data_IF_918846860370
#
_entry.id   IF_918846860370
#
_cell.length_a   1.000
_cell.length_b   1.000
_cell.length_c   1.000
_cell.angle_alpha   90.00
_cell.angle_beta   90.00
_cell.angle_gamma   90.00
#
_symmetry.space_group_name_H-M   'P 1'
#
loop_
_entity.id
_entity.type
_entity.pdbx_description
1 polymer ?
#
# COMPACT_ATOMS: atom_id res chain seq x y z
N UNK A 1 -1.39 -9.91 26.58
CA UNK A 1 -2.09 -10.68 25.93
C UNK A 1 -1.30 -11.80 24.86
N UNK A 2 -1.43 -12.76 24.48
CA UNK A 2 -0.76 -13.80 23.65
C UNK A 2 -1.03 -13.07 22.62
N UNK A 3 0.04 -12.59 21.50
CA UNK A 3 -0.57 -12.17 20.13
C UNK A 3 -1.19 -13.22 19.43
N UNK A 4 -2.21 -14.24 19.32
CA UNK A 4 -3.20 -14.89 18.65
C UNK A 4 -3.36 -14.20 17.14
N UNK A 5 -2.35 -14.36 16.87
CA UNK A 5 -1.87 -14.57 15.37
C UNK A 5 -1.21 -15.72 14.70
N UNK A 6 -2.04 -16.89 13.97
CA UNK A 6 -1.46 -18.20 13.74
C UNK A 6 -0.24 -17.95 12.63
N UNK A 7 -0.10 -17.22 11.99
CA UNK A 7 0.54 -16.64 10.71
C UNK A 7 1.05 -15.20 11.08
N UNK A 8 1.96 -14.51 10.80
CA UNK A 8 2.38 -13.58 10.44
C UNK A 8 3.40 -13.17 9.48
N UNK A 9 3.37 -12.49 8.26
CA UNK A 9 3.82 -12.21 7.55
C UNK A 9 4.77 -10.94 7.79
N UNK A 10 5.98 -10.95 7.49
CA UNK A 10 7.15 -9.78 7.87
C UNK A 10 7.87 -9.91 6.43
N UNK A 11 8.07 -8.61 5.76
CA UNK A 11 9.27 -8.50 5.18
C UNK A 11 10.60 -8.72 5.69
N UNK A 12 11.60 -9.69 5.11
CA UNK A 12 13.08 -10.13 5.37
C UNK A 12 13.74 -8.94 5.96
N UNK A 13 13.67 -8.68 4.45
CA UNK A 13 14.99 -7.75 4.29
C UNK A 13 14.54 -5.61 4.80
N UNK A 14 13.32 -5.73 5.09
CA UNK A 14 13.31 -4.18 5.45
C UNK A 14 14.03 -3.79 6.46
N UNK A 15 14.89 -3.01 6.07
CA UNK A 15 15.21 -1.87 7.00
C UNK A 15 14.78 -1.36 8.34
N UNK A 16 15.04 -1.87 9.73
CA UNK A 16 14.31 -1.16 10.57
C UNK A 16 14.97 -0.80 11.94
N UNK A 17 14.61 -0.12 12.83
CA UNK A 17 15.38 0.50 13.91
C UNK A 17 15.31 0.02 14.99
N UNK A 18 16.53 -0.84 15.50
CA UNK A 18 16.38 -2.07 16.37
C UNK A 18 15.69 -1.99 17.46
N UNK A 19 15.39 -0.33 17.95
CA UNK A 19 14.67 -0.53 19.08
C UNK A 19 13.27 -0.49 19.10
N UNK A 20 12.69 0.32 18.05
CA UNK A 20 11.31 0.17 17.70
C UNK A 20 10.50 -0.57 16.77
N UNK A 21 11.30 -1.10 15.84
CA UNK A 21 11.02 -1.81 15.10
C UNK A 21 10.13 -1.21 13.81
N UNK A 22 10.33 -0.03 13.76
CA UNK A 22 10.16 1.24 12.35
C UNK A 22 10.55 1.37 11.56
N UNK A 23 10.64 1.38 10.29
CA UNK A 23 11.63 1.49 9.28
C UNK A 23 11.72 3.24 9.65
N UNK A 24 10.98 3.93 9.98
CA UNK A 24 11.05 5.25 9.79
C UNK A 24 12.02 5.71 11.46
N UNK A 25 12.36 6.89 11.48
CA UNK A 25 12.92 7.76 12.83
C UNK A 25 11.61 7.77 13.38
N UNK A 26 11.89 7.46 14.93
CA UNK A 26 10.46 7.72 15.83
C UNK A 26 11.52 8.68 17.42
N UNK A 27 11.11 9.64 17.33
CA UNK A 27 11.21 10.79 18.63
C UNK A 27 10.24 10.36 19.34
N UNK A 28 10.34 10.67 20.64
CA UNK A 28 8.98 10.74 21.85
C UNK A 28 7.86 10.19 21.64
N UNK A 29 7.88 8.67 20.81
CA UNK A 29 6.75 7.81 20.48
C UNK A 29 6.02 8.18 18.79
N UNK A 30 6.82 9.56 18.07
CA UNK A 30 6.49 10.21 17.10
C UNK A 30 7.30 10.10 16.14
N UNK A 31 6.62 9.70 14.72
CA UNK A 31 7.50 9.84 13.50
C UNK A 31 8.16 11.11 13.48
N UNK A 32 9.07 11.10 13.20
CA UNK A 32 10.53 12.26 12.61
C UNK A 32 10.12 12.80 11.37
N UNK A 33 9.72 14.18 10.86
CA UNK A 33 9.57 14.36 9.57
C UNK A 33 10.76 14.67 8.69
N UNK A 34 11.04 14.01 7.74
CA UNK A 34 12.35 14.76 6.91
C UNK A 34 12.22 15.91 6.30
N UNK A 35 12.60 17.04 7.11
CA UNK A 35 12.37 18.15 6.52
C UNK A 35 13.09 18.57 5.28
N UNK A 36 14.42 17.93 5.19
CA UNK A 36 15.23 18.81 4.29
C UNK A 36 14.43 17.95 2.87
N UNK A 37 13.82 16.95 2.67
CA UNK A 37 12.88 16.27 1.73
C UNK A 37 12.08 16.93 1.18
N UNK A 38 11.23 17.35 2.32
CA UNK A 38 9.88 18.04 2.23
C UNK A 38 10.20 19.45 2.14
N UNK A 39 11.71 19.87 2.40
CA UNK A 39 11.66 21.10 1.79
C UNK A 39 12.33 20.94 0.08
N UNK A 40 12.61 20.73 0.06
CA UNK A 40 13.11 20.56 -1.55
C UNK A 40 11.88 20.20 -2.11
N UNK A 41 10.98 19.46 -1.68
CA UNK A 41 9.05 19.26 -2.79
C UNK A 41 8.73 20.54 -2.95
N UNK A 42 8.71 21.42 -1.73
CA UNK A 42 8.36 22.48 -1.52
C UNK A 42 8.61 23.82 -2.36
N UNK A 43 10.53 23.65 -2.86
CA UNK A 43 10.83 24.64 -3.62
C UNK A 43 10.80 24.24 -4.99
N UNK A 44 10.46 22.35 -5.20
CA UNK A 44 10.28 22.04 -6.30
C UNK A 44 8.66 22.74 -6.88
N UNK A 45 8.04 22.56 -5.60
CA UNK A 45 6.39 23.16 -6.29
C UNK A 45 6.31 24.64 -6.63
N UNK A 46 6.96 25.27 -5.91
CA UNK A 46 7.30 26.73 -5.60
C UNK A 46 8.24 27.51 -7.30
N UNK A 47 8.51 26.51 -7.97
CA UNK A 47 9.50 26.54 -9.29
C UNK A 47 8.99 27.13 -10.28
N UNK A 48 9.07 28.23 -10.95
CA UNK A 48 8.77 28.70 -12.07
C UNK A 48 7.96 27.43 -13.21
N UNK A 49 8.83 26.23 -13.29
CA UNK A 49 8.77 25.37 -13.97
C UNK A 49 7.85 24.67 -13.60
N UNK A 50 7.58 24.56 -12.47
CA UNK A 50 6.27 24.03 -12.08
C UNK A 50 4.75 24.70 -12.17
N UNK A 51 5.06 25.76 -11.94
CA UNK A 51 3.86 26.64 -11.85
C UNK A 51 3.14 26.63 -13.00
N UNK A 52 4.14 26.79 -14.35
CA UNK A 52 3.55 26.68 -15.39
C UNK A 52 3.06 25.18 -15.82
N UNK A 53 3.59 23.97 -15.62
CA UNK A 53 3.12 22.97 -16.07
C UNK A 53 2.10 22.18 -14.81
N UNK A 54 1.86 22.75 -13.82
CA UNK A 54 0.50 22.26 -12.61
C UNK A 54 -0.87 22.44 -13.32
N UNK A 55 -0.91 23.73 -13.54
CA UNK A 55 -2.35 23.30 -14.85
C UNK A 55 -2.87 22.52 -15.25
N UNK A 56 -1.50 22.08 -16.39
CA UNK A 56 -1.53 21.38 -16.80
C UNK A 56 -1.94 19.42 -16.01
N UNK A 57 -0.85 19.98 -15.01
CA UNK A 57 -0.75 18.52 -14.19
C UNK A 57 -2.12 18.07 -13.61
N UNK A 58 -2.37 18.96 -13.18
CA UNK A 58 -3.74 18.83 -12.07
C UNK A 58 -4.86 18.85 -12.98
N UNK A 59 -4.96 19.35 -14.03
CA UNK A 59 -6.02 18.83 -15.09
C UNK A 59 -5.83 17.32 -15.50
N UNK A 60 -4.98 17.03 -16.05
CA UNK A 60 -4.50 15.95 -16.66
C UNK A 60 -5.08 14.56 -16.19
N UNK A 61 -4.83 14.67 -14.64
CA UNK A 61 -4.79 14.03 -13.43
C UNK A 61 -6.23 13.75 -12.82
N UNK A 62 -6.84 14.83 -12.82
CA UNK A 62 -8.49 14.95 -12.69
C UNK A 62 -8.87 14.04 -13.67
N UNK A 63 -8.95 14.24 -15.28
CA UNK A 63 -9.20 13.79 -16.21
C UNK A 63 -9.38 12.29 -16.31
N UNK A 64 -7.95 11.69 -15.59
CA UNK A 64 -7.51 10.61 -15.49
C UNK A 64 -8.08 9.49 -14.75
N UNK A 65 -8.59 10.06 -13.83
CA UNK A 65 -9.33 9.43 -12.33
C UNK A 65 -10.83 8.77 -13.37
N UNK A 66 -11.39 9.51 -13.87
CA UNK A 66 -13.17 9.60 -14.61
C UNK A 66 -12.21 8.35 -15.85
N UNK A 67 -11.67 8.47 -16.59
CA UNK A 67 -11.48 7.63 -17.70
C UNK A 67 -10.91 6.47 -17.39
N UNK A 68 -9.91 6.12 -15.99
CA UNK A 68 -9.99 4.92 -15.14
C UNK A 68 -11.23 4.05 -15.17
N UNK A 69 -11.76 4.72 -14.66
CA UNK A 69 -13.29 4.52 -13.79
C UNK A 69 -14.30 4.06 -14.68
N UNK A 70 -14.06 4.88 -16.08
CA UNK A 70 -14.99 4.44 -17.35
C UNK A 70 -14.35 3.42 -17.87
N UNK A 71 -13.14 3.49 -18.15
CA UNK A 71 -12.24 1.86 -18.66
C UNK A 71 -12.97 0.91 -18.16
N UNK A 72 -12.65 0.97 -16.58
CA UNK A 72 -12.90 -0.41 -15.70
C UNK A 72 -14.40 -0.98 -16.28
N UNK A 73 -15.49 0.03 -16.33
CA UNK A 73 -17.07 -0.04 -16.73
C UNK A 73 -16.96 -0.74 -17.36
N UNK A 74 -16.44 -0.25 -18.48
CA UNK A 74 -16.63 -0.75 -20.25
C UNK A 74 -16.15 -1.55 -20.35
N UNK A 75 -14.96 -2.06 -19.74
CA UNK A 75 -14.86 -3.59 -19.71
C UNK A 75 -15.66 -4.52 -19.01
N UNK A 76 -15.94 -4.27 -18.09
CA UNK A 76 -16.99 -5.09 -17.10
C UNK A 76 -18.23 -5.36 -17.60
N UNK A 77 -19.03 -4.28 -18.68
CA UNK A 77 -20.09 -3.83 -20.21
C UNK A 77 -19.99 -4.89 -21.07
N UNK A 78 -18.68 -5.05 -21.09
CA UNK A 78 -18.01 -5.98 -23.05
C UNK A 78 -17.89 -7.51 -22.22
N UNK A 79 -18.07 -7.60 -21.04
CA UNK A 79 -17.88 -9.09 -20.59
C UNK A 79 -19.26 -9.79 -20.56
N UNK A 80 -20.70 -8.65 -20.52
CA UNK A 80 -21.78 -9.42 -20.61
C UNK A 80 -22.62 -9.11 -21.50
N UNK A 81 -22.42 -8.20 -22.19
CA UNK A 81 -22.99 -7.99 -23.27
C UNK A 81 -22.82 -8.57 -24.66
N UNK A 82 -23.96 -8.99 -25.26
CA UNK A 82 -23.94 -9.79 -26.29
C UNK A 82 -24.57 -9.41 -27.72
N UNK A 83 -24.90 -8.23 -28.16
CA UNK A 83 -24.54 -7.36 -29.64
C UNK A 83 -23.66 -6.79 -29.78
N UNK A 84 -23.40 -7.11 -31.04
CA UNK A 84 -21.95 -6.95 -31.48
C UNK A 84 -22.45 -5.31 -31.67
N UNK A 85 -23.33 -4.86 -31.96
CA UNK A 85 -23.68 -3.43 -32.36
C UNK A 85 -23.15 -2.68 -31.34
N UNK A 86 -23.28 -2.77 -29.78
CA UNK A 86 -23.63 -2.03 -28.50
C UNK A 86 -21.86 -2.83 -28.22
N UNK A 87 -20.92 -3.61 -28.53
CA UNK A 87 -19.68 -4.29 -28.22
C UNK A 87 -18.88 -3.29 -29.02
N UNK A 88 -19.40 -3.07 -30.88
CA UNK A 88 -17.89 -2.04 -31.57
C UNK A 88 -18.12 -1.03 -30.57
N UNK A 89 -19.22 -0.12 -30.32
CA UNK A 89 -19.51 1.13 -29.84
C UNK A 89 -19.01 1.19 -28.66
N UNK A 90 -18.81 0.26 -27.43
CA UNK A 90 -18.11 0.36 -26.45
C UNK A 90 -16.47 -0.02 -26.64
N UNK A 91 -16.19 -0.33 -27.83
CA UNK A 91 -14.94 -0.84 -28.16
C UNK A 91 -14.35 0.38 -28.42
N UNK A 92 -14.61 1.28 -29.35
CA UNK A 92 -14.83 2.45 -30.07
C UNK A 92 -14.35 3.77 -29.15
N UNK A 93 -15.12 3.71 -28.04
CA UNK A 93 -14.95 4.55 -26.75
C UNK A 93 -13.73 3.97 -26.04
N UNK A 94 -13.47 2.88 -25.42
CA UNK A 94 -12.45 2.24 -24.81
C UNK A 94 -11.39 2.09 -25.75
N UNK A 95 -11.15 2.42 -26.76
CA UNK A 95 -9.75 2.92 -27.68
C UNK A 95 -9.32 4.62 -27.18
N UNK A 96 -10.57 5.41 -27.77
CA UNK A 96 -10.42 6.77 -26.83
C UNK A 96 -10.00 7.31 -25.46
N UNK A 97 -10.62 6.27 -24.76
CA UNK A 97 -10.12 6.55 -23.38
C UNK A 97 -8.89 6.01 -23.39
N UNK A 98 -8.49 4.93 -23.76
CA UNK A 98 -7.07 4.85 -23.67
C UNK A 98 -5.90 5.70 -24.26
N UNK A 99 -6.37 6.30 -25.28
CA UNK A 99 -5.28 7.29 -26.17
C UNK A 99 -4.87 7.94 -24.84
N UNK A 100 -6.49 8.79 -23.98
CA UNK A 100 -6.48 9.71 -22.94
C UNK A 100 -5.33 9.55 -22.15
N UNK A 101 -5.63 7.82 -21.31
CA UNK A 101 -4.70 7.54 -20.45
C UNK A 101 -3.08 7.57 -20.84
N UNK A 102 -2.69 7.36 -22.01
CA UNK A 102 -1.31 7.36 -22.34
C UNK A 102 -0.98 8.76 -22.49
N UNK A 103 -1.86 10.11 -22.91
CA UNK A 103 -1.33 11.25 -22.77
C UNK A 103 -1.25 11.62 -21.45
N UNK A 104 -1.85 11.07 -20.73
CA UNK A 104 -1.87 11.60 -19.05
C UNK A 104 -0.58 11.15 -18.24
N UNK A 105 -0.18 9.80 -18.74
CA UNK A 105 0.74 8.84 -18.40
C UNK A 105 2.07 9.66 -18.91
N UNK A 106 1.94 10.19 -19.88
CA UNK A 106 3.27 11.43 -20.69
C UNK A 106 3.65 12.44 -19.58
N UNK A 107 2.42 13.36 -19.43
CA UNK A 107 2.24 14.37 -18.45
C UNK A 107 2.66 14.01 -17.52
N UNK A 108 2.27 12.89 -16.96
CA UNK A 108 2.95 12.48 -15.30
C UNK A 108 4.49 11.85 -15.46
N UNK A 109 5.30 11.49 -16.69
CA UNK A 109 6.73 11.16 -16.48
C UNK A 109 7.00 12.24 -16.80
N UNK A 110 6.83 13.80 -17.60
CA UNK A 110 7.18 14.82 -17.69
C UNK A 110 7.50 15.42 -16.10
N UNK A 111 6.35 15.27 -15.60
CA UNK A 111 6.61 15.93 -13.92
C UNK A 111 7.52 14.72 -13.34
N UNK A 112 7.70 14.01 -13.31
CA UNK A 112 8.57 13.03 -12.43
C UNK A 112 10.28 12.84 -13.33
N UNK A 113 10.32 13.19 -14.68
CA UNK A 113 11.99 14.03 -14.94
C UNK A 113 12.30 15.08 -14.31
N UNK A 114 11.00 16.28 -14.30
CA UNK A 114 11.43 17.76 -13.51
C UNK A 114 11.87 17.79 -12.39
N UNK A 115 10.92 16.67 -11.78
CA UNK A 115 11.23 16.37 -10.27
C UNK A 115 12.94 15.50 -9.90
N UNK A 116 12.57 14.49 -10.93
CA UNK A 116 14.44 14.15 -11.03
C UNK A 116 15.51 14.87 -11.30
N UNK A 117 15.11 16.29 -11.83
CA UNK A 117 16.50 17.55 -12.69
C UNK A 117 16.36 18.31 -11.33
N UNK A 118 15.19 18.05 -10.87
CA UNK A 118 15.40 19.43 -9.30
C UNK A 118 16.07 18.70 -8.09
N UNK A 119 16.56 17.71 -8.38
CA UNK A 119 17.16 16.20 -7.20
C UNK A 119 16.34 15.89 -5.84
N UNK A 120 14.89 15.50 -6.21
CA UNK A 120 14.26 14.83 -5.45
C UNK A 120 14.40 13.51 -6.13
N UNK A 121 15.19 12.52 -5.43
CA UNK A 121 15.23 10.87 -5.64
C UNK A 121 14.62 10.10 -5.29
N UNK A 122 13.85 10.49 -4.31
CA UNK A 122 13.55 9.96 -3.04
C UNK A 122 12.36 9.09 -4.38
N UNK A 123 12.58 7.64 -4.01
CA UNK A 123 11.68 6.18 -4.95
C UNK A 123 9.91 6.76 -4.01
N UNK A 124 10.11 6.51 -2.77
CA UNK A 124 8.68 6.61 -2.43
C UNK A 124 7.70 8.12 -2.78
N UNK A 125 8.33 9.06 -3.67
CA UNK A 125 7.80 10.03 -3.99
C UNK A 125 6.93 9.97 -5.37
N UNK A 126 8.24 8.88 -6.22
CA UNK A 126 7.88 8.43 -7.44
C UNK A 126 6.87 7.31 -7.21
N UNK A 127 7.05 6.82 -6.49
CA UNK A 127 5.93 5.31 -6.56
C UNK A 127 4.69 5.72 -6.12
N UNK A 128 4.31 7.11 -5.15
CA UNK A 128 3.22 7.78 -4.99
C UNK A 128 2.50 8.60 -6.59
N UNK A 129 3.55 8.89 -6.99
CA UNK A 129 2.77 9.31 -8.25
C UNK A 129 3.08 8.40 -9.70
N UNK A 130 3.36 7.49 -9.69
CA UNK A 130 3.33 6.63 -10.72
C UNK A 130 1.93 5.54 -10.17
N UNK A 131 0.99 5.75 -8.59
CA UNK A 131 0.15 5.47 -8.48
C UNK A 131 -1.27 6.21 -8.71
N UNK A 132 -1.78 7.00 -9.62
CA UNK A 132 -2.84 7.41 -9.41
C UNK A 132 -4.01 7.13 -9.52
N UNK A 133 -4.30 5.76 -9.20
CA UNK A 133 -5.71 5.06 -9.47
C UNK A 133 -6.55 4.68 -7.74
N UNK A 134 -5.44 5.10 -6.83
CA UNK A 134 -5.95 5.13 -5.48
C UNK A 134 -6.87 6.13 -4.91
N UNK A 135 -7.51 6.58 -3.68
CA UNK A 135 -7.98 7.12 -3.07
C UNK A 135 -7.16 8.35 -2.94
N UNK A 136 -5.53 8.12 -2.99
CA UNK A 136 -4.09 8.84 -3.35
C UNK A 136 -3.99 9.63 -4.71
N UNK A 137 -5.27 9.99 -5.16
CA UNK A 137 -5.13 11.29 -5.88
C UNK A 137 -5.28 12.23 -5.40
N UNK A 138 -6.01 12.36 -4.25
CA UNK A 138 -5.72 13.30 -3.02
C UNK A 138 -4.32 13.33 -2.74
N UNK A 139 -3.55 12.17 -2.41
CA UNK A 139 -1.57 12.47 -2.30
C UNK A 139 -1.09 13.42 -3.08
N UNK A 140 -1.84 13.52 -4.41
CA UNK A 140 -0.69 15.24 -4.75
C UNK A 140 -1.20 16.61 -4.35
N UNK A 141 -2.90 16.32 -4.70
CA UNK A 141 -3.51 17.96 -3.60
C UNK A 141 -3.09 17.94 -2.22
N UNK A 142 -2.96 16.80 -1.80
CA UNK A 142 -2.30 16.79 -0.20
C UNK A 142 -0.91 16.42 0.13
N UNK A 143 0.07 16.66 -0.76
CA UNK A 143 1.17 16.84 -0.76
C UNK A 143 1.55 18.44 -1.02
N UNK A 144 0.58 19.19 -2.03
CA UNK A 144 0.66 20.58 -1.77
C UNK A 144 -0.10 21.18 -0.93
N UNK A 145 -0.91 20.60 -0.23
CA UNK A 145 -1.61 21.13 1.10
C UNK A 145 -0.99 20.97 2.07
N UNK A 146 -0.23 19.72 2.28
CA UNK A 146 0.86 20.24 3.38
C UNK A 146 2.25 20.66 3.15
N UNK A 147 2.33 20.63 1.99
CA UNK A 147 3.46 21.75 1.91
C UNK A 147 3.28 23.29 2.72
N UNK A 148 2.24 23.54 2.28
CA UNK A 148 1.22 24.83 2.90
C UNK A 148 1.43 24.90 4.60
N UNK A 149 1.57 23.67 5.05
CA UNK A 149 1.20 23.72 6.80
C UNK A 149 3.01 23.67 7.36
N UNK A 150 2.78 24.48 8.31
CA UNK A 150 3.68 24.26 9.49
C UNK A 150 4.58 22.80 9.98
N UNK A 151 3.44 22.16 9.80
CA UNK A 151 3.33 21.06 10.66
C UNK A 151 2.39 20.02 9.42
N UNK A 152 2.94 18.99 8.79
CA UNK A 152 2.09 18.18 7.54
C UNK A 152 0.90 17.51 8.49
N UNK A 153 1.36 16.61 9.92
CA UNK A 153 0.63 15.92 10.49
C UNK A 153 0.17 16.32 11.64
N UNK A 154 -0.32 17.80 11.96
CA UNK A 154 -0.87 18.68 12.82
C UNK A 154 -2.52 18.48 12.50
N UNK A 155 -3.29 17.85 14.14
CA UNK A 155 -4.23 17.98 13.71
C UNK A 155 -4.92 16.40 12.82
N UNK A 156 -4.13 15.39 12.83
CA UNK A 156 -4.43 14.67 11.96
C UNK A 156 -4.23 13.11 13.82
N UNK A 157 -5.65 12.63 13.86
CA UNK A 157 -5.21 11.69 14.75
C UNK A 157 -4.43 10.23 14.18
N UNK A 158 -3.83 9.02 15.48
CA UNK A 158 -2.73 8.83 15.07
C UNK A 158 -3.52 7.62 14.35
N UNK A 159 -4.95 7.14 14.33
CA UNK A 159 -4.45 5.85 13.09
C UNK A 159 -4.76 6.71 11.72
N UNK A 160 -5.53 7.92 11.49
CA UNK A 160 -4.92 8.36 9.93
C UNK A 160 -3.54 8.61 10.05
N UNK A 161 -2.66 8.73 10.32
CA UNK A 161 -1.37 8.99 10.16
C UNK A 161 -0.42 7.66 9.94
N UNK A 162 -1.39 6.14 10.59
CA UNK A 162 -0.75 5.45 10.10
C UNK A 162 -1.09 4.75 9.08
N UNK A 163 -2.38 4.81 8.37
CA UNK A 163 -3.26 4.53 7.28
C UNK A 163 -2.38 5.28 6.27
N UNK A 164 -2.16 7.25 6.40
CA UNK A 164 -1.21 8.07 5.33
C UNK A 164 -0.21 7.55 5.56
N UNK A 165 0.60 7.11 5.96
CA UNK A 165 2.05 6.29 5.90
C UNK A 165 2.15 5.10 5.29
N UNK A 166 0.95 4.28 5.28
CA UNK A 166 1.13 2.67 5.37
C UNK A 166 0.59 2.57 3.22
N UNK A 167 0.22 4.29 2.88
CA UNK A 167 -0.51 4.34 1.63
C UNK A 167 0.67 4.99 0.35
N UNK A 168 1.88 4.78 1.35
CA UNK A 168 3.04 5.37 0.50
C UNK A 168 3.66 6.88 0.27
N UNK A 169 2.25 7.47 1.04
CA UNK A 169 1.94 8.84 -0.17
C UNK A 169 2.64 9.89 1.04
N UNK A 170 2.37 9.95 2.60
CA UNK A 170 3.19 10.35 3.30
C UNK A 170 4.38 9.70 3.80
N UNK A 171 5.27 8.51 3.49
CA UNK A 171 6.13 7.69 4.14
C UNK A 171 7.59 8.61 3.77
N UNK A 172 7.46 9.21 2.07
CA UNK A 172 8.30 10.22 1.48
C UNK A 172 8.66 11.30 2.56
N UNK A 173 8.18 11.45 3.53
CA UNK A 173 8.28 13.01 4.22
C UNK A 173 8.99 12.53 5.52
N UNK A 174 8.89 11.38 6.19
CA UNK A 174 9.44 10.88 7.37
C UNK A 174 11.10 10.51 6.84
N UNK A 175 11.57 11.14 7.86
CA UNK A 175 13.09 10.19 8.25
C UNK A 175 12.96 9.33 8.21
N UNK A 176 14.06 8.40 7.77
CA UNK A 176 14.45 6.77 7.91
C UNK A 176 15.75 6.99 9.16
N UNK A 177 14.99 5.71 9.68
CA UNK A 177 15.86 5.25 10.54
C UNK A 177 17.71 5.71 10.63
N UNK A 178 18.37 6.23 11.12
CA UNK A 178 19.63 6.02 10.67
C UNK A 178 20.88 4.71 11.21
N UNK A 179 19.94 4.34 12.22
CA UNK A 179 20.94 3.15 12.75
C UNK A 179 19.63 1.62 12.80
N UNK A 180 19.98 0.77 11.40
CA UNK A 180 18.82 -0.20 10.75
C UNK A 180 19.76 -1.75 11.55
N UNK A 181 18.59 -2.43 11.14
CA UNK A 181 18.76 -4.44 11.46
C UNK A 181 17.92 -4.58 10.47
N UNK A 182 18.01 -5.87 9.82
CA UNK A 182 17.12 -6.61 8.81
C UNK A 182 15.87 -6.56 9.91
N UNK A 183 15.14 -6.53 9.75
CA UNK A 183 13.15 -7.05 10.36
C UNK A 183 13.40 -8.08 10.67
N UNK A 184 13.73 -9.25 9.79
CA UNK A 184 13.96 -10.62 10.33
C UNK A 184 14.54 -10.64 11.91
N UNK A 185 16.07 -10.01 11.78
CA UNK A 185 17.07 -9.75 12.65
C UNK A 185 15.92 -9.20 14.36
N UNK A 186 15.67 -8.09 13.67
CA UNK A 186 14.68 -7.59 15.03
C UNK A 186 13.54 -8.23 15.67
N UNK A 187 12.57 -8.69 14.80
CA UNK A 187 11.19 -9.99 15.36
C UNK A 187 12.08 -10.57 15.97
N UNK A 188 13.25 -11.66 15.25
CA UNK A 188 13.49 -12.80 16.39
C UNK A 188 14.44 -12.03 17.57
N UNK A 189 15.25 -11.27 17.63
CA UNK A 189 15.65 -10.58 18.84
C UNK A 189 14.11 -10.60 19.75
N UNK A 190 13.60 -9.89 19.28
CA UNK A 190 11.93 -9.31 19.93
C UNK A 190 11.46 -10.08 20.94
N UNK A 191 11.13 -11.32 19.87
CA UNK A 191 10.59 -12.23 20.53
C UNK A 191 10.89 -13.67 21.39
N UNK A 192 12.53 -13.70 21.05
CA UNK A 192 13.03 -14.12 22.07
C UNK A 192 13.37 -13.36 23.85
N UNK A 193 13.06 -11.67 23.28
CA UNK A 193 13.62 -11.61 24.73
C UNK A 193 12.15 -11.39 25.65
N UNK A 194 10.48 -10.92 24.82
CA UNK A 194 9.24 -11.35 25.10
C UNK A 194 8.69 -12.91 25.45
N UNK A 195 9.57 -13.97 25.16
CA UNK A 195 9.32 -15.19 25.60
C UNK A 195 7.94 -15.82 24.86
N UNK A 196 7.48 -14.72 23.83
CA UNK A 196 6.35 -15.21 23.60
C UNK A 196 6.36 -14.93 21.25
N UNK A 197 5.72 -16.12 20.64
CA UNK A 197 5.95 -16.15 19.49
C UNK A 197 4.66 -16.67 18.89
N UNK A 198 4.41 -15.73 17.36
CA UNK A 198 3.31 -16.53 17.01
C UNK A 198 3.57 -17.71 16.57
N UNK A 199 2.31 -18.82 16.36
CA UNK A 199 3.04 -19.87 15.98
C UNK A 199 3.62 -20.27 14.05
N UNK A 200 3.71 -19.07 13.43
CA UNK A 200 4.49 -19.45 12.34
C UNK A 200 4.78 -17.86 12.10
N UNK A 201 6.50 -17.63 11.90
CA UNK A 201 6.40 -16.12 11.21
C UNK A 201 7.06 -16.94 9.55
N UNK A 202 6.69 -16.11 8.66
CA UNK A 202 7.04 -16.08 7.10
C UNK A 202 7.70 -14.76 7.12
N UNK A 203 8.85 -15.00 6.98
CA UNK A 203 10.05 -13.64 6.20
C UNK A 203 9.36 -14.08 5.11
N UNK A 204 9.33 -12.88 4.31
CA UNK A 204 8.96 -12.69 2.58
C UNK A 204 10.05 -11.89 2.08
N UNK A 205 10.47 -12.21 1.06
CA UNK A 205 11.47 -11.30 -0.06
C UNK A 205 10.89 -10.63 -1.10
N UNK A 206 9.43 -11.05 -1.27
CA UNK A 206 8.25 -10.41 -2.31
C UNK A 206 8.28 -9.23 -1.96
N UNK A 207 7.45 -8.27 -3.25
CA UNK A 207 7.90 -7.02 -3.48
C UNK A 207 6.23 -6.25 -2.33
N UNK A 208 4.96 -7.61 -2.16
CA UNK A 208 3.90 -7.34 -1.11
C UNK A 208 3.69 -8.62 -0.54
N UNK A 209 3.26 -7.98 0.56
CA UNK A 209 2.17 -9.03 1.25
C UNK A 209 1.43 -10.18 0.70
N UNK A 210 0.85 -9.86 -0.46
CA UNK A 210 -0.44 -10.82 -1.47
C UNK A 210 0.21 -11.32 -2.07
N UNK A 211 1.51 -10.88 -2.69
CA UNK A 211 2.97 -11.72 -3.55
C UNK A 211 3.28 -12.74 -2.60
N UNK A 212 3.33 -12.60 -1.46
CA UNK A 212 4.16 -13.06 -0.15
C UNK A 212 3.25 -14.35 -0.03
N UNK A 213 1.78 -14.01 0.05
CA UNK A 213 0.98 -14.89 0.38
C UNK A 213 0.94 -16.08 -0.93
N UNK A 214 0.49 -15.34 -2.42
CA UNK A 214 0.49 -15.92 -3.52
C UNK A 214 1.49 -17.47 -3.42
N UNK A 215 2.89 -17.13 -3.08
CA UNK A 215 4.18 -17.70 -3.16
C UNK A 215 3.80 -18.82 -1.76
N UNK A 216 3.54 -18.09 -0.57
CA UNK A 216 3.06 -19.43 0.26
C UNK A 216 2.13 -20.67 0.37
N UNK A 217 1.15 -19.94 -0.20
CA UNK A 217 -0.08 -20.59 -0.68
C UNK A 217 1.01 -22.03 -1.92
N UNK A 218 1.54 -21.28 -2.99
CA UNK A 218 2.20 -22.51 -3.91
C UNK A 218 3.16 -23.22 -3.41
N UNK A 219 3.30 -23.19 -2.26
CA UNK A 219 4.88 -23.94 -1.58
C UNK A 219 3.69 -24.75 -0.79
N UNK A 220 3.00 -24.24 -0.18
CA UNK A 220 1.98 -25.37 0.72
C UNK A 220 1.37 -26.65 -0.41
N UNK A 221 0.92 -25.82 -1.78
CA UNK A 221 0.28 -26.77 -2.41
C UNK A 221 -1.17 -26.22 -2.22
N UNK A 222 -1.56 -25.13 -1.52
CA UNK A 222 -2.52 -24.31 -1.39
C UNK A 222 -3.66 -24.28 -3.03
N UNK A 223 -4.29 -24.48 -3.60
CA UNK A 223 -5.15 -24.45 -4.16
C UNK A 223 -6.10 -22.96 -4.16
N UNK A 224 -6.04 -22.18 -4.98
CA UNK A 224 -7.36 -21.02 -4.65
C UNK A 224 -8.52 -21.49 -4.61
N UNK A 225 -8.77 -22.84 -5.73
CA UNK A 225 -9.98 -23.77 -5.66
C UNK A 225 -10.85 -23.93 -4.58
N UNK A 226 -9.48 -24.16 -3.26
CA UNK A 226 -9.64 -24.87 -2.41
C UNK A 226 -10.34 -23.86 -1.29
N UNK A 227 -10.59 -22.60 -1.51
CA UNK A 227 -10.64 -21.61 -0.73
C UNK A 227 -11.51 -20.49 -1.30
N UNK A 228 -12.84 -21.20 -1.88
CA UNK A 228 -14.04 -19.99 -2.51
C UNK A 228 -14.69 -19.78 -1.18
N UNK A 229 -14.95 -20.36 -0.09
CA UNK A 229 -15.63 -19.53 0.75
C UNK A 229 -14.50 -18.41 1.58
N UNK A 230 -13.48 -18.17 1.62
CA UNK A 230 -12.27 -17.06 2.32
C UNK A 230 -11.86 -16.74 1.27
N UNK A 231 -11.54 -15.48 1.10
CA UNK A 231 -10.98 -14.21 0.42
C UNK A 231 -10.03 -13.97 1.14
N UNK A 232 -8.92 -14.18 1.22
CA UNK A 232 -7.86 -14.42 1.73
C UNK A 232 -6.82 -12.84 0.70
N UNK A 233 -7.53 -12.76 -0.06
CA UNK A 233 -7.08 -11.26 -0.54
C UNK A 233 -7.73 -10.19 -0.46
N UNK A 234 -9.09 -10.44 0.05
CA UNK A 234 -9.44 -9.38 1.00
C UNK A 234 -9.54 -9.28 2.60
N UNK A 235 -8.84 -10.18 2.68
CA UNK A 235 -8.34 -10.38 4.42
C UNK A 235 -7.16 -9.78 4.35
N UNK A 236 -6.51 -9.33 3.59
CA UNK A 236 -5.36 -8.48 3.24
C UNK A 236 -5.20 -7.13 2.80
N UNK A 237 -6.73 -7.05 1.93
CA UNK A 237 -6.62 -5.75 1.42
C UNK A 237 -7.01 -4.85 2.15
N UNK A 238 -8.21 -5.12 3.47
CA UNK A 238 -8.47 -4.26 4.07
C UNK A 238 -8.63 -5.01 5.76
N UNK A 239 -7.21 -4.03 5.64
CA UNK A 239 -6.75 -3.63 7.56
C UNK A 239 -6.31 -2.51 7.75
N UNK A 240 -6.68 -1.05 6.84
CA UNK A 240 -7.85 -0.28 7.77
C UNK A 240 -8.82 -0.27 8.77
N UNK A 241 -8.36 -0.64 10.08
CA UNK A 241 -9.27 -0.71 10.67
C UNK A 241 -10.38 0.38 11.06
N UNK A 242 -11.89 0.17 10.23
CA UNK A 242 -12.86 0.83 10.40
C UNK A 242 -13.66 0.26 11.61
N UNK A 243 -13.57 1.27 12.46
CA UNK A 243 -14.56 1.19 13.32
C UNK A 243 -15.42 0.80 13.53
N UNK A 244 -16.23 -0.87 12.96
CA UNK A 244 -17.22 -0.73 13.28
C UNK A 244 -17.26 -2.27 14.48
N UNK A 245 -18.56 -2.39 15.40
CA UNK A 245 -18.62 -3.76 16.14
C UNK A 245 -18.77 -4.46 15.87
N UNK A 246 -19.14 -4.61 14.31
CA UNK A 246 -19.94 -5.60 13.49
C UNK A 246 -18.62 -6.19 12.83
N UNK A 247 -17.68 -5.63 12.78
CA UNK A 247 -16.38 -6.10 12.05
C UNK A 247 -15.32 -6.91 12.78
N UNK A 248 -16.00 -6.56 13.91
CA UNK A 248 -14.74 -6.81 15.00
C UNK A 248 -15.45 -8.32 15.39
N UNK A 249 -16.59 -8.30 15.43
CA UNK A 249 -17.40 -9.83 16.00
C UNK A 249 -17.33 -11.13 14.76
N UNK A 250 -17.35 -10.19 13.32
CA UNK A 250 -17.16 -10.89 12.27
C UNK A 250 -15.39 -11.45 12.04
N UNK A 251 -14.80 -10.59 12.17
CA UNK A 251 -13.27 -10.68 12.31
C UNK A 251 -12.63 -11.83 13.44
N UNK A 252 -13.56 -11.96 14.68
CA UNK A 252 -13.64 -12.48 15.75
C UNK A 252 -14.09 -14.19 15.11
N UNK A 253 -15.15 -14.26 14.13
CA UNK A 253 -15.45 -15.42 13.86
C UNK A 253 -14.92 -15.71 12.56
N UNK A 254 -13.91 -15.14 11.70
CA UNK A 254 -13.32 -15.28 10.73
C UNK A 254 -11.71 -15.67 11.46
N UNK A 255 -11.63 -15.44 12.50
CA UNK A 255 -10.07 -15.85 13.08
C UNK A 255 -10.10 -16.86 13.72
N UNK A 256 -11.43 -17.17 14.46
CA UNK A 256 -11.94 -18.55 15.11
C UNK A 256 -11.82 -19.97 13.56
N UNK A 257 -12.73 -19.54 12.70
CA UNK A 257 -12.77 -20.13 11.46
C UNK A 257 -10.99 -20.33 11.09
N UNK A 258 -10.51 -19.20 10.57
CA UNK A 258 -8.80 -19.58 9.70
C UNK A 258 -8.13 -20.41 11.50
N UNK A 259 -8.26 -20.26 12.42
CA UNK A 259 -7.46 -20.89 13.53
C UNK A 259 -7.89 -22.48 13.34
N UNK A 260 -9.33 -22.62 13.26
CA UNK A 260 -9.31 -23.84 13.24
C UNK A 260 -9.23 -24.79 12.29
N UNK A 261 -8.88 -23.64 10.87
CA UNK A 261 -8.51 -24.63 9.53
C UNK A 261 -6.84 -24.60 9.73
N UNK A 262 -6.11 -23.75 10.21
CA UNK A 262 -4.57 -24.13 10.37
C UNK A 262 -4.47 -25.01 11.02
N UNK A 263 -5.51 -25.14 12.13
CA UNK A 263 -4.91 -26.90 13.30
C UNK A 263 -5.21 -27.72 12.53
N UNK A 264 -6.47 -27.77 11.60
CA UNK A 264 -6.68 -28.98 11.28
C UNK A 264 -5.32 -29.18 9.57
N UNK A 265 -4.70 -28.22 8.95
CA UNK A 265 -3.97 -28.43 7.93
C UNK A 265 -2.75 -28.62 8.68
N UNK A 266 -2.40 -28.21 9.76
CA UNK A 266 -0.91 -28.73 10.87
C UNK A 266 -1.12 -30.38 10.76
N UNK A 267 -2.37 -30.60 11.99
CA UNK A 267 -2.81 -32.18 11.83
C UNK A 267 -2.37 -32.89 10.51
N UNK A 268 -3.15 -32.77 9.89
CA UNK A 268 -3.09 -33.26 8.30
C UNK A 268 -1.92 -33.22 7.80
N UNK A 269 -0.78 -32.84 8.15
CA UNK A 269 0.64 -32.52 6.87
C UNK A 269 1.93 -32.63 7.98
N UNK A 270 1.49 -32.44 9.38
CA UNK A 270 2.60 -32.64 10.29
C UNK A 270 2.43 -32.86 11.50
N UNK A 271 1.22 -34.67 11.67
CA UNK A 271 1.07 -35.04 12.99
C UNK A 271 2.06 -34.90 13.83
N UNK A 272 1.75 -34.58 15.22
CA UNK A 272 2.74 -34.81 16.29
C UNK A 272 3.42 -36.40 16.48
N UNK A 273 4.41 -36.52 16.51
CA UNK A 273 4.93 -38.39 16.47
C UNK A 273 4.41 -38.68 17.75
N UNK A 274 4.14 -39.87 17.47
CA UNK A 274 3.97 -40.67 19.71
C UNK A 274 5.36 -41.34 19.58
#
# INVERSE_FOLDING_TARGET
MPIDAAIVFVPENADVDPNTGSRYKIEEGEPVPNTKQIEKVKAFIESVELKDLWPRVSKTLRDYQNVFWEIAQIQKSLKIIKSDYEQEKLTTKLSVLQNQMQETKKVISELLQKAQDFGIVDKRFYETLNNPIGQEFDSLYYLLSLCERENPFAGINDWEIDEKIASASLSFQLADSEKTVSSRQYWEQYFQRVGKQPSKIVFYDQTTPNEALDVFKQHAGISDSQHKEIDLKNMFSENIFSSNKGVHDAMQREREIFAQYTEELLDEFYPEPE
#
